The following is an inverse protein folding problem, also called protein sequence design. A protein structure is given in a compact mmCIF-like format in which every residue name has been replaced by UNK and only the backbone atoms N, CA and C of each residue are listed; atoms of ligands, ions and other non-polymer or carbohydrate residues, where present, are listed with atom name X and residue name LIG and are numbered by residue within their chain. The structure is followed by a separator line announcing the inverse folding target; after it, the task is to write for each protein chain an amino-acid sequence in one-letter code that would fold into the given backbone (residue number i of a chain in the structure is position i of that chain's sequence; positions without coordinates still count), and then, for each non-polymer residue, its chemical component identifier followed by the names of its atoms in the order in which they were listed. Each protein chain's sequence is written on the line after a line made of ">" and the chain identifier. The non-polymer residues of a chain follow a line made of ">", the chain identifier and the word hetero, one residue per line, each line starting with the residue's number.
data_IF_038546151912
#
_entry.id   IF_038546151912
#
_cell.length_a   1.000
_cell.length_b   1.000
_cell.length_c   1.000
_cell.angle_alpha   90.00
_cell.angle_beta   90.00
_cell.angle_gamma   90.00
#
_symmetry.space_group_name_H-M   'P 1'
#
loop_
_entity.id
_entity.type
_entity.pdbx_description
1 polymer ?
#
# COMPACT_ATOMS: atom_id res chain seq x y z
N UNK A 1 22.12 11.12 -32.59
CA UNK A 1 22.44 10.96 -31.06
C UNK A 1 22.02 11.93 -30.34
N UNK A 2 20.92 12.93 -31.02
CA UNK A 2 19.72 13.90 -29.59
C UNK A 2 18.49 12.85 -29.52
N UNK A 3 18.33 11.81 -30.58
CA UNK A 3 16.70 11.33 -30.11
C UNK A 3 16.82 10.27 -28.64
N UNK A 4 18.17 9.59 -28.55
CA UNK A 4 17.83 9.06 -27.72
C UNK A 4 18.20 10.10 -25.93
N UNK A 5 18.53 11.20 -25.89
CA UNK A 5 18.56 11.62 -24.62
C UNK A 5 17.03 12.12 -24.51
N UNK A 6 16.35 12.97 -25.75
CA UNK A 6 15.12 13.50 -25.80
C UNK A 6 14.05 12.16 -25.31
N UNK A 7 14.35 10.94 -25.75
CA UNK A 7 13.38 9.94 -25.24
C UNK A 7 13.70 9.78 -23.54
N UNK A 8 14.94 9.72 -23.37
CA UNK A 8 15.54 9.48 -21.79
C UNK A 8 14.86 10.68 -21.19
N UNK A 9 14.69 11.92 -21.29
CA UNK A 9 14.06 12.58 -20.52
C UNK A 9 12.47 12.44 -20.45
N UNK A 10 12.00 12.31 -21.93
CA UNK A 10 10.68 12.04 -22.15
C UNK A 10 10.10 11.10 -20.76
N UNK A 11 10.90 9.96 -20.59
CA UNK A 11 10.59 8.93 -19.73
C UNK A 11 11.23 9.08 -18.54
N UNK A 12 11.78 9.87 -18.35
CA UNK A 12 12.27 10.97 -16.64
C UNK A 12 11.09 11.69 -16.47
N UNK A 13 10.60 12.22 -17.58
CA UNK A 13 8.77 13.40 -16.86
C UNK A 13 7.98 12.26 -16.79
N UNK A 14 7.83 11.27 -17.61
CA UNK A 14 6.23 10.34 -17.04
C UNK A 14 6.95 9.38 -15.74
N UNK A 15 7.79 9.28 -15.35
CA UNK A 15 8.37 8.90 -14.20
C UNK A 15 8.34 9.80 -13.15
N UNK A 16 8.52 11.07 -13.53
CA UNK A 16 8.26 11.94 -12.27
C UNK A 16 6.38 12.14 -12.02
N UNK A 17 6.27 12.36 -13.55
CA UNK A 17 4.68 12.15 -13.14
C UNK A 17 3.75 10.99 -12.86
N UNK A 18 4.28 9.96 -12.91
CA UNK A 18 4.13 8.30 -11.83
C UNK A 18 4.45 8.75 -10.21
N UNK A 19 6.04 9.00 -9.93
CA UNK A 19 5.66 9.29 -8.52
C UNK A 19 4.90 10.48 -7.85
N UNK A 20 4.83 11.61 -8.62
CA UNK A 20 4.12 12.66 -7.90
C UNK A 20 2.40 12.47 -8.09
N UNK A 21 1.79 11.41 -9.04
CA UNK A 21 0.65 11.18 -8.83
C UNK A 21 0.00 10.95 -7.50
N UNK A 22 -1.19 11.56 -6.98
CA UNK A 22 -2.21 11.91 -6.06
C UNK A 22 -3.51 11.02 -5.74
N UNK A 23 -3.95 9.83 -6.94
CA UNK A 23 -4.95 9.77 -6.96
C UNK A 23 -4.47 7.85 -7.25
N UNK A 24 -5.58 6.84 -6.76
CA UNK A 24 -5.25 5.70 -7.10
C UNK A 24 -5.24 5.21 -9.12
N UNK A 25 -6.44 5.57 -9.62
CA UNK A 25 -6.16 5.80 -10.91
C UNK A 25 -5.14 6.80 -11.64
N UNK A 26 -4.86 7.57 -10.98
CA UNK A 26 -4.34 8.74 -12.20
C UNK A 26 -2.43 7.90 -11.49
N UNK A 27 -2.04 7.20 -10.24
CA UNK A 27 -1.01 6.61 -10.78
C UNK A 27 -0.94 5.29 -11.89
N UNK A 28 -1.94 4.51 -11.69
CA UNK A 28 -2.18 3.10 -12.45
C UNK A 28 -1.58 4.30 -14.21
N UNK A 29 -2.68 4.97 -14.49
CA UNK A 29 -2.36 5.34 -15.67
C UNK A 29 -1.47 6.79 -15.84
N UNK A 30 -0.79 6.77 -15.01
CA UNK A 30 0.80 7.19 -15.46
C UNK A 30 1.61 6.60 -15.78
N UNK A 31 1.69 4.87 -14.71
CA UNK A 31 2.57 4.03 -14.86
C UNK A 31 2.01 3.16 -16.36
N UNK A 32 1.20 2.88 -16.27
CA UNK A 32 0.65 2.38 -18.22
C UNK A 32 1.15 3.29 -19.34
N UNK A 33 1.29 4.36 -19.50
CA UNK A 33 1.93 5.61 -19.88
C UNK A 33 3.31 4.87 -19.83
N UNK A 34 4.15 5.46 -18.87
CA UNK A 34 5.53 4.93 -18.91
C UNK A 34 5.48 3.44 -19.27
N UNK A 35 4.85 2.59 -19.49
CA UNK A 35 5.30 1.58 -19.84
C UNK A 35 4.97 1.41 -21.06
N UNK A 36 4.17 1.99 -21.90
CA UNK A 36 4.06 1.83 -23.23
C UNK A 36 5.47 2.47 -23.45
N UNK A 37 5.70 3.89 -23.04
CA UNK A 37 6.66 4.65 -23.72
C UNK A 37 8.12 3.81 -23.76
N UNK A 38 8.11 2.79 -22.68
CA UNK A 38 9.41 1.92 -22.81
C UNK A 38 9.53 1.12 -23.09
N UNK A 39 8.44 0.31 -24.13
CA UNK A 39 7.58 -0.93 -24.32
C UNK A 39 7.85 -2.13 -23.82
N UNK A 40 7.18 -1.86 -22.67
CA UNK A 40 7.55 -3.08 -21.46
C UNK A 40 5.69 -3.66 -21.46
N UNK A 41 5.67 -4.79 -21.10
CA UNK A 41 4.74 -5.40 -20.69
C UNK A 41 4.78 -5.85 -19.03
N UNK A 42 3.98 -5.42 -18.06
CA UNK A 42 3.62 -5.65 -17.08
C UNK A 42 3.53 -6.91 -17.10
N UNK A 43 2.65 -7.85 -18.06
CA UNK A 43 2.43 -9.33 -17.55
C UNK A 43 3.83 -10.19 -17.70
N UNK A 44 4.59 -9.20 -18.48
CA UNK A 44 5.99 -10.32 -18.45
C UNK A 44 6.89 -10.05 -16.61
N UNK A 45 6.32 -10.50 -16.10
CA UNK A 45 6.69 -10.72 -14.65
C UNK A 45 8.22 -10.74 -14.15
N UNK A 46 8.49 -11.62 -14.63
CA UNK A 46 9.48 -12.34 -14.47
C UNK A 46 10.99 -11.47 -14.78
N UNK A 47 10.70 -10.47 -15.90
CA UNK A 47 11.90 -9.66 -16.69
C UNK A 47 11.54 -8.19 -16.13
N UNK A 48 10.38 -8.29 -16.14
CA UNK A 48 9.70 -6.88 -16.03
C UNK A 48 10.50 -5.52 -15.48
N UNK A 49 10.74 -6.24 -13.92
CA UNK A 49 11.64 -5.13 -13.66
C UNK A 49 13.10 -4.80 -13.65
N UNK A 50 13.92 -5.99 -14.13
CA UNK A 50 15.12 -6.02 -14.79
C UNK A 50 15.17 -5.12 -16.54
N UNK A 51 14.13 -5.17 -16.46
CA UNK A 51 13.76 -4.42 -18.24
C UNK A 51 13.74 -2.94 -17.91
N UNK A 52 12.58 -2.42 -16.94
CA UNK A 52 12.17 -1.41 -16.41
C UNK A 52 13.25 -0.53 -16.06
N UNK A 53 14.50 -1.08 -14.98
CA UNK A 53 15.74 -0.50 -14.55
C UNK A 53 16.79 -0.52 -15.67
N UNK A 54 17.02 -1.10 -16.95
CA UNK A 54 17.24 -0.87 -17.72
C UNK A 54 16.95 0.17 -19.01
N UNK A 55 15.88 0.14 -19.10
CA UNK A 55 14.84 0.80 -19.88
C UNK A 55 15.00 2.67 -19.30
N UNK A 56 15.05 2.54 -18.03
CA UNK A 56 14.81 4.16 -17.13
C UNK A 56 15.99 4.30 -16.52
N UNK A 57 17.12 5.00 -17.05
CA UNK A 57 18.30 5.29 -17.01
C UNK A 57 18.22 6.66 -16.60
N UNK A 58 16.85 7.18 -16.55
CA UNK A 58 16.75 8.83 -15.86
C UNK A 58 17.83 9.14 -14.29
N UNK A 59 18.44 10.04 -14.15
CA UNK A 59 18.70 10.31 -12.50
C UNK A 59 17.91 10.37 -12.12
N UNK A 60 16.48 10.81 -12.46
CA UNK A 60 15.42 10.82 -11.43
C UNK A 60 15.15 9.65 -10.40
N UNK A 61 15.39 7.89 -11.50
CA UNK A 61 15.24 6.66 -10.61
C UNK A 61 16.46 6.64 -10.22
N UNK A 62 17.81 7.00 -10.58
CA UNK A 62 18.69 5.74 -10.20
C UNK A 62 18.71 5.57 -8.60
N UNK A 63 18.73 6.51 -7.70
CA UNK A 63 18.37 6.81 -6.24
C UNK A 63 17.45 5.78 -5.59
N UNK A 64 16.24 5.53 -6.44
CA UNK A 64 15.15 4.33 -5.64
C UNK A 64 15.91 3.12 -6.30
N UNK A 65 15.90 2.75 -7.90
CA UNK A 65 16.81 1.34 -7.68
C UNK A 65 17.59 0.96 -6.88
N UNK A 66 18.43 1.47 -6.38
CA UNK A 66 19.72 1.66 -5.68
C UNK A 66 18.94 0.47 -4.40
N UNK A 67 17.64 1.27 -3.66
CA UNK A 67 16.58 1.02 -2.23
C UNK A 67 16.47 -0.44 -2.85
N UNK A 68 15.79 -0.74 -4.01
CA UNK A 68 14.92 -1.41 -4.91
C UNK A 68 15.59 -2.93 -4.82
N UNK A 69 16.61 -2.43 -5.57
CA UNK A 69 18.23 -3.57 -5.85
C UNK A 69 18.66 -4.32 -4.63
N UNK A 70 18.59 -3.42 -3.50
CA UNK A 70 19.26 -3.81 -2.09
C UNK A 70 18.60 -4.93 -1.65
N UNK A 71 17.08 -4.30 -1.70
CA UNK A 71 15.83 -5.17 -1.25
C UNK A 71 15.49 -6.42 -1.78
N UNK A 72 15.55 -6.54 -3.34
CA UNK A 72 15.47 -8.06 -4.26
C UNK A 72 16.91 -8.77 -3.94
N UNK A 73 18.27 -8.40 -3.75
CA UNK A 73 19.08 -9.21 -3.15
C UNK A 73 18.99 -9.90 -2.01
N UNK A 74 18.09 -9.67 -1.05
CA UNK A 74 18.06 -10.18 0.56
C UNK A 74 18.19 -11.78 -0.03
N UNK A 75 18.46 -12.75 0.76
CA UNK A 75 18.64 -13.95 0.74
C UNK A 75 17.39 -14.66 0.59
N UNK A 76 16.60 -14.52 1.30
CA UNK A 76 15.27 -15.07 1.49
C UNK A 76 14.46 -15.27 0.20
N UNK A 77 14.90 -13.96 -0.90
CA UNK A 77 14.35 -14.22 -2.02
C UNK A 77 14.70 -15.13 -3.03
N UNK A 78 15.97 -15.65 -2.72
CA UNK A 78 16.51 -16.44 -3.72
C UNK A 78 16.88 -15.63 -4.82
N UNK A 79 17.10 -14.61 -4.76
CA UNK A 79 17.01 -14.10 -6.28
C UNK A 79 15.68 -13.92 -7.20
N UNK A 80 15.11 -13.70 -6.38
CA UNK A 80 13.41 -14.17 -6.99
C UNK A 80 12.95 -15.29 -7.65
N UNK A 81 13.41 -16.16 -7.31
CA UNK A 81 13.39 -17.71 -7.33
C UNK A 81 12.64 -18.73 -6.46
N UNK A 82 12.26 -18.13 -5.49
CA UNK A 82 11.94 -18.90 -4.38
C UNK A 82 10.43 -19.28 -4.57
N UNK A 83 9.46 -18.53 -5.27
CA UNK A 83 7.79 -18.85 -5.71
C UNK A 83 7.81 -18.44 -7.15
N UNK A 84 8.83 -19.30 -8.03
CA UNK A 84 8.27 -18.82 -9.60
C UNK A 84 7.15 -20.04 -9.69
N UNK A 85 6.71 -19.73 -10.88
CA UNK A 85 5.75 -20.62 -11.15
C UNK A 85 4.58 -20.35 -9.95
N UNK A 86 4.48 -19.64 -9.11
CA UNK A 86 3.25 -19.75 -8.18
C UNK A 86 2.07 -18.64 -8.41
N UNK A 87 1.38 -18.64 -8.39
CA UNK A 87 0.36 -17.46 -9.14
C UNK A 87 -0.87 -16.76 -7.74
N UNK A 88 -0.48 -15.86 -7.09
CA UNK A 88 -1.17 -15.46 -6.01
C UNK A 88 -2.13 -14.41 -6.30
N UNK A 89 -3.04 -14.28 -5.85
CA UNK A 89 -4.54 -13.46 -5.75
C UNK A 89 -4.44 -12.61 -4.29
N UNK A 90 -4.22 -11.50 -4.58
CA UNK A 90 -4.96 -10.73 -2.62
C UNK A 90 -5.77 -10.23 -3.96
N UNK A 91 -6.55 -10.22 -1.93
CA UNK A 91 -7.82 -9.49 -1.78
C UNK A 91 -7.51 -8.11 -1.17
N UNK A 92 -8.12 -7.41 -1.82
CA UNK A 92 -7.99 -5.68 -1.31
C UNK A 92 -6.38 -4.84 -1.25
N UNK A 93 -6.84 -3.55 -2.22
CA UNK A 93 -5.73 -3.15 -2.38
C UNK A 93 -5.10 -1.82 -1.02
N UNK A 94 -5.19 -2.73 0.20
CA UNK A 94 -4.85 -1.51 1.84
C UNK A 94 -3.39 -1.89 1.74
N UNK A 95 -2.87 -1.17 2.71
CA UNK A 95 -1.55 -1.20 3.19
C UNK A 95 -1.08 -2.53 3.36
N UNK A 96 -1.91 -3.33 3.86
CA UNK A 96 -1.23 -5.17 4.47
C UNK A 96 -1.26 -5.62 2.85
N UNK A 97 -2.49 -5.42 2.12
CA UNK A 97 -2.44 -6.48 0.85
C UNK A 97 -1.69 -6.08 -0.20
N UNK A 98 -1.08 -4.64 -0.35
CA UNK A 98 -0.09 -4.14 -1.19
C UNK A 98 1.43 -4.46 -0.68
N UNK A 99 1.66 -4.35 0.64
CA UNK A 99 3.01 -4.76 1.33
C UNK A 99 3.15 -6.40 0.92
N UNK A 100 1.94 -7.32 1.25
CA UNK A 100 2.14 -8.84 0.58
C UNK A 100 2.51 -8.79 -0.13
N UNK A 101 1.66 -8.27 -1.87
CA UNK A 101 2.26 -8.39 -3.06
C UNK A 101 3.73 -8.08 -3.34
N UNK A 102 4.02 -7.11 -3.01
CA UNK A 102 5.41 -6.34 -3.27
C UNK A 102 6.46 -7.53 -2.16
N UNK A 103 6.05 -8.56 -1.20
CA UNK A 103 7.45 -9.31 -0.78
C UNK A 103 6.84 -11.04 -1.63
N UNK A 104 5.47 -10.91 -2.31
CA UNK A 104 5.34 -12.17 -3.08
C UNK A 104 5.84 -12.06 -4.62
N UNK A 105 5.96 -11.13 -5.10
CA UNK A 105 6.16 -10.59 -6.09
C UNK A 105 7.68 -10.30 -6.01
N UNK A 106 8.47 -9.83 -4.88
CA UNK A 106 9.99 -9.93 -4.93
C UNK A 106 10.42 -11.55 -4.85
N UNK A 107 9.71 -12.75 -4.50
CA UNK A 107 9.87 -13.98 -4.19
C UNK A 107 9.99 -14.36 -5.66
N UNK A 108 9.17 -13.72 -6.32
CA UNK A 108 9.13 -14.58 -8.11
C UNK A 108 7.87 -14.94 -8.34
N UNK A 109 6.59 -14.91 -7.39
CA UNK A 109 5.54 -15.04 -7.92
C UNK A 109 4.75 -14.22 -8.91
N UNK A 110 4.14 -14.69 -9.51
CA UNK A 110 3.10 -14.14 -10.31
C UNK A 110 2.21 -13.68 -9.29
N UNK A 111 1.76 -11.91 -9.04
CA UNK A 111 0.95 -11.74 -8.62
C UNK A 111 -0.38 -10.72 -9.00
N UNK A 112 -1.49 -10.75 -8.64
CA UNK A 112 -2.70 -10.33 -8.92
C UNK A 112 -3.26 -9.37 -7.59
N UNK A 113 -3.59 -8.16 -7.45
CA UNK A 113 -4.11 -7.70 -6.31
C UNK A 113 -6.13 -7.07 -7.04
N UNK A 114 -6.62 -7.10 -6.60
CA UNK A 114 -7.94 -6.95 -6.93
C UNK A 114 -8.69 -6.29 -5.60
N UNK A 115 -8.85 -4.75 -5.91
CA UNK A 115 -9.59 -3.78 -5.11
C UNK A 115 -11.27 -3.24 -5.64
N UNK A 116 -11.98 -3.52 -4.18
CA UNK A 116 -13.48 -2.66 -4.36
C UNK A 116 -13.16 -1.52 -4.91
N UNK A 117 -12.88 -0.42 -4.43
CA UNK A 117 -12.87 0.75 -4.64
C UNK A 117 -11.54 0.89 -6.05
N UNK A 118 -11.91 2.13 -6.12
CA UNK A 118 -11.04 3.44 -6.97
C UNK A 118 -10.04 4.03 -6.54
N UNK A 119 -10.66 4.40 -5.84
CA UNK A 119 -10.01 5.52 -4.81
C UNK A 119 -9.66 5.61 -3.46
N UNK A 120 -8.22 5.67 -3.00
CA UNK A 120 -8.25 6.00 -1.48
C UNK A 120 -8.54 7.10 -1.09
N UNK A 121 -9.71 7.16 -0.42
CA UNK A 121 -10.15 8.40 0.06
C UNK A 121 -9.88 8.96 2.07
N UNK A 122 -9.23 7.53 2.53
CA UNK A 122 -9.07 7.47 4.08
C UNK A 122 -8.22 8.56 4.37
N UNK A 123 -8.58 9.18 5.48
CA UNK A 123 -7.58 10.82 5.85
C UNK A 123 -7.49 10.46 7.47
N UNK A 124 -7.48 8.86 7.79
CA UNK A 124 -7.26 8.62 9.19
C UNK A 124 -5.54 8.76 9.14
N UNK A 125 -5.01 9.09 10.59
CA UNK A 125 -3.36 8.74 10.89
C UNK A 125 -3.15 7.20 11.35
N UNK A 126 -2.19 6.74 11.00
CA UNK A 126 -1.67 5.62 11.73
C UNK A 126 -0.05 5.58 12.37
N UNK A 127 0.06 5.21 13.12
CA UNK A 127 1.18 5.53 14.18
C UNK A 127 1.84 4.17 13.15
N UNK A 128 3.24 4.50 13.02
CA UNK A 128 4.33 3.86 12.78
C UNK A 128 5.11 2.98 13.64
N UNK A 129 5.49 1.67 13.75
CA UNK A 129 6.39 1.32 14.70
C UNK A 129 7.50 1.42 13.92
N UNK A 130 9.30 1.54 14.52
CA UNK A 130 10.42 1.99 14.09
C UNK A 130 10.86 1.12 13.11
N UNK A 131 10.27 -0.09 13.40
CA UNK A 131 10.73 -1.40 12.43
C UNK A 131 9.88 -1.32 10.93
N UNK A 132 8.59 -0.46 11.50
CA UNK A 132 7.87 -0.14 9.89
C UNK A 132 8.32 1.20 9.14
N UNK A 133 8.92 2.35 10.15
CA UNK A 133 9.71 3.18 9.46
C UNK A 133 10.90 2.85 8.59
N UNK A 134 11.29 1.93 9.44
CA UNK A 134 13.06 1.51 8.67
C UNK A 134 12.28 0.27 7.47
N UNK A 135 11.42 -0.38 7.35
CA UNK A 135 10.99 -1.01 5.90
C UNK A 135 10.44 -0.17 4.90
N UNK A 136 9.72 0.96 5.24
CA UNK A 136 9.30 1.66 4.13
C UNK A 136 10.34 2.79 3.63
N UNK A 137 11.32 2.85 4.75
CA UNK A 137 12.85 3.53 4.26
C UNK A 137 13.55 2.98 3.26
N UNK A 138 13.45 1.68 3.58
CA UNK A 138 14.23 0.93 2.89
C UNK A 138 13.74 0.45 1.37
N UNK A 139 12.27 0.42 1.23
CA UNK A 139 11.46 0.78 -0.31
C UNK A 139 11.06 2.05 -1.20
N UNK A 140 12.32 3.15 -0.21
CA UNK A 140 12.03 4.36 -0.91
C UNK A 140 10.86 5.00 -0.49
N UNK A 141 10.41 5.51 0.52
CA UNK A 141 9.09 5.94 1.08
C UNK A 141 9.46 7.44 0.65
N UNK A 142 10.67 8.16 0.99
CA UNK A 142 11.07 9.19 0.72
C UNK A 142 10.47 9.77 -0.66
N UNK A 143 11.06 8.80 -1.96
CA UNK A 143 11.05 9.15 -3.15
C UNK A 143 9.25 9.20 -3.63
N UNK A 144 8.18 8.50 -2.92
CA UNK A 144 7.06 9.10 -3.35
C UNK A 144 6.85 9.80 -2.37
N UNK A 145 7.20 10.08 -1.62
CA UNK A 145 6.23 11.17 0.05
C UNK A 145 7.45 11.89 0.34
N UNK A 146 8.00 12.99 0.31
CA UNK A 146 9.57 13.89 0.65
C UNK A 146 9.17 13.79 2.16
N UNK A 147 7.91 14.10 2.16
CA UNK A 147 7.95 14.54 4.24
C UNK A 147 7.48 13.33 5.17
N UNK A 148 7.94 11.75 4.21
CA UNK A 148 7.81 10.56 5.45
C UNK A 148 8.91 10.59 6.01
N UNK A 149 8.32 10.82 7.22
CA UNK A 149 9.16 10.63 8.62
C UNK A 149 10.31 11.49 8.51
N UNK A 150 9.99 12.62 8.84
CA UNK A 150 10.83 13.98 8.80
C UNK A 150 10.74 14.17 10.28
N UNK A 151 11.98 14.80 10.85
CA UNK A 151 12.35 14.83 12.10
C UNK A 151 11.74 13.65 12.54
N UNK A 152 10.79 13.81 14.01
CA UNK A 152 10.18 12.71 14.91
C UNK A 152 9.18 12.60 14.28
N UNK A 153 8.41 13.02 13.17
CA UNK A 153 7.05 12.18 12.68
C UNK A 153 7.13 10.69 12.72
N UNK A 154 6.54 9.52 12.94
CA UNK A 154 6.27 8.58 13.43
C UNK A 154 4.99 7.95 12.70
N UNK A 155 4.17 8.57 11.88
CA UNK A 155 3.05 8.37 11.57
C UNK A 155 3.20 8.62 9.69
N UNK A 156 1.69 8.26 9.53
CA UNK A 156 1.10 8.02 7.57
C UNK A 156 -0.35 8.10 7.73
N UNK A 157 -1.08 9.22 6.97
CA UNK A 157 -2.53 8.81 6.56
C UNK A 157 -2.44 7.63 6.07
N UNK A 158 -3.81 6.91 6.00
CA UNK A 158 -4.04 5.42 4.83
C UNK A 158 -3.58 5.85 3.37
N UNK A 159 -4.13 6.99 2.90
CA UNK A 159 -4.19 6.93 1.62
C UNK A 159 -2.91 7.26 0.87
N UNK A 160 -2.28 7.73 1.80
CA UNK A 160 -0.56 8.14 1.12
C UNK A 160 0.17 6.76 1.45
N UNK A 161 0.09 5.96 2.40
CA UNK A 161 0.82 4.69 2.74
C UNK A 161 0.42 3.82 1.53
N UNK A 162 -1.60 3.43 1.21
CA UNK A 162 -1.61 3.15 -0.06
C UNK A 162 -0.84 3.38 -1.27
N UNK A 163 -1.15 4.94 -1.71
CA UNK A 163 -0.52 5.43 -3.12
C UNK A 163 0.78 5.04 -3.42
N UNK A 164 1.82 5.30 -1.92
CA UNK A 164 3.41 4.79 -2.07
C UNK A 164 3.40 3.30 -2.51
N UNK A 165 2.38 2.30 -1.69
CA UNK A 165 2.49 0.74 -1.83
C UNK A 165 2.54 0.72 -3.18
N UNK A 166 1.29 1.20 -3.66
CA UNK A 166 0.68 1.18 -4.59
C UNK A 166 1.71 1.55 -6.42
N UNK A 167 2.33 2.21 -6.15
CA UNK A 167 3.75 2.78 -6.89
C UNK A 167 4.68 1.82 -6.84
N UNK A 168 4.99 1.22 -5.36
CA UNK A 168 6.39 0.24 -5.30
C UNK A 168 5.41 -1.27 -5.68
N UNK A 169 4.43 -1.34 -5.70
CA UNK A 169 3.87 -2.85 -6.09
C UNK A 169 3.86 -2.84 -7.89
N UNK A 170 3.80 -1.85 -8.18
CA UNK A 170 3.09 -1.79 -10.11
C UNK A 170 4.86 -1.84 -10.43
N UNK A 171 6.08 -0.96 -9.92
CA UNK A 171 7.20 -1.28 -10.09
C UNK A 171 7.37 -2.93 -9.98
N UNK A 172 7.37 -3.65 -9.16
CA UNK A 172 7.52 -5.24 -9.22
C UNK A 172 6.72 -5.94 -9.62
N UNK A 173 6.01 -5.65 -10.88
CA UNK A 173 5.55 -6.18 -11.59
C UNK A 173 3.94 -7.00 -11.09
N UNK A 174 3.87 -5.81 -10.03
CA UNK A 174 2.03 -6.59 -9.66
C UNK A 174 0.41 -6.00 -10.39
N UNK A 175 0.48 -6.75 -10.92
CA UNK A 175 -1.08 -6.55 -11.27
C UNK A 175 -2.12 -6.68 -10.78
N UNK A 176 -2.55 -4.56 -10.62
CA UNK A 176 -3.65 -4.13 -9.96
C UNK A 176 -4.96 -3.76 -10.50
N UNK A 177 -6.31 -4.67 -9.73
CA UNK A 177 -7.36 -4.46 -10.95
C UNK A 177 -8.34 -3.32 -9.59
N UNK A 178 -8.84 -2.36 -10.00
CA UNK A 178 -9.82 -1.45 -9.57
C UNK A 178 -11.28 -1.91 -9.83
N UNK A 179 -12.51 -1.24 -8.70
CA UNK A 179 -13.80 -1.70 -9.05
C UNK A 179 -14.05 -3.42 -9.18
N UNK A 180 -13.37 -4.46 -8.56
CA UNK A 180 -13.49 -5.91 -8.88
C UNK A 180 -13.59 -6.43 -7.07
N UNK A 181 -14.64 -6.71 -6.98
CA UNK A 181 -15.50 -7.05 -6.03
C UNK A 181 -15.06 -8.64 -6.00
N UNK A 182 -14.43 -9.28 -4.57
CA UNK A 182 -14.71 -10.86 -4.36
C UNK A 182 -15.86 -11.20 -4.08
N UNK A 183 -16.22 -12.25 -5.05
CA UNK A 183 -17.31 -12.65 -4.15
C UNK A 183 -17.01 -14.16 -3.47
N UNK A 184 -16.57 -14.96 -4.22
CA UNK A 184 -16.43 -16.50 -3.82
C UNK A 184 -15.28 -17.16 -4.39
N UNK A 185 -14.66 -18.19 -3.95
CA UNK A 185 -13.87 -19.71 -4.56
C UNK A 185 -15.10 -20.27 -5.31
N UNK A 186 -14.32 -20.53 -6.51
CA UNK A 186 -14.86 -21.62 -7.23
C UNK A 186 -13.95 -22.68 -7.23
N UNK A 187 -14.68 -23.90 -6.95
CA UNK A 187 -14.07 -25.07 -6.60
C UNK A 187 -13.32 -25.63 -7.91
N UNK A 188 -12.38 -26.45 -8.36
CA UNK A 188 -12.18 -26.75 -9.89
C UNK A 188 -12.73 -28.06 -10.17
N UNK A 189 -13.48 -28.27 -11.20
CA UNK A 189 -13.95 -28.94 -11.82
C UNK A 189 -13.14 -30.41 -11.96
N UNK A 190 -14.33 -31.37 -11.56
CA UNK A 190 -13.89 -32.84 -11.04
C UNK A 190 -13.06 -33.47 -12.56
N UNK A 191 -13.19 -33.48 -13.34
CA UNK A 191 -12.06 -33.57 -14.55
C UNK A 191 -10.80 -33.42 -15.16
N UNK A 192 -10.04 -32.59 -13.66
CA UNK A 192 -9.28 -32.09 -13.83
C UNK A 192 -7.67 -33.35 -13.31
N UNK A 193 -7.96 -34.77 -13.24
CA UNK A 193 -7.27 -36.01 -12.85
C UNK A 193 -5.56 -36.03 -14.35
N UNK A 194 -6.03 -35.58 -15.21
CA UNK A 194 -4.92 -35.89 -16.17
C UNK A 194 -3.71 -34.79 -16.25
N UNK A 195 -3.42 -33.77 -15.63
CA UNK A 195 -2.17 -32.94 -16.12
C UNK A 195 -1.43 -32.47 -14.91
N UNK A 196 -0.97 -33.93 -14.30
CA UNK A 196 -0.03 -33.59 -13.37
C UNK A 196 0.71 -32.95 -13.12
N UNK A 197 0.71 -31.06 -14.03
CA UNK A 197 1.84 -30.83 -13.63
C UNK A 197 0.57 -29.34 -13.27
N UNK A 198 0.18 -29.32 -12.83
CA UNK A 198 -0.94 -28.47 -12.27
C UNK A 198 -1.42 -28.79 -10.82
N UNK A 199 -0.82 -28.02 -9.95
CA UNK A 199 -1.20 -27.99 -8.47
C UNK A 199 -2.70 -27.41 -8.95
N UNK A 200 -3.64 -27.98 -7.35
CA UNK A 200 -5.38 -27.71 -7.52
C UNK A 200 -5.16 -26.54 -7.53
N UNK A 201 -6.16 -26.59 -9.02
CA UNK A 201 -6.37 -24.85 -9.51
C UNK A 201 -7.27 -24.24 -8.82
N UNK A 202 -7.42 -23.12 -8.38
CA UNK A 202 -8.90 -22.22 -8.12
C UNK A 202 -9.19 -21.40 -8.90
N UNK A 203 -10.37 -21.72 -9.87
CA UNK A 203 -11.03 -20.76 -10.63
C UNK A 203 -11.68 -19.29 -9.83
N UNK A 204 -11.97 -18.13 -9.99
CA UNK A 204 -12.57 -16.69 -9.73
C UNK A 204 -13.30 -17.02 -10.61
N UNK A 205 -14.86 -16.50 -9.71
CA UNK A 205 -15.60 -15.64 -10.58
C UNK A 205 -15.41 -14.74 -9.92
N UNK A 206 -15.09 -14.00 -10.99
CA UNK A 206 -15.44 -12.27 -10.91
C UNK A 206 -15.90 -11.56 -12.10
N UNK A 207 -16.38 -10.10 -11.73
CA UNK A 207 -17.13 -9.87 -12.75
C UNK A 207 -16.36 -9.47 -14.13
N UNK A 208 -15.26 -9.77 -14.09
CA UNK A 208 -14.62 -9.66 -15.41
C UNK A 208 -13.54 -11.20 -15.62
N UNK A 209 -13.27 -11.52 -17.02
CA UNK A 209 -12.37 -12.61 -17.05
C UNK A 209 -10.66 -12.41 -17.18
N UNK A 210 -10.56 -12.50 -15.57
CA UNK A 210 -9.11 -12.77 -15.14
C UNK A 210 -8.79 -13.94 -15.52
N UNK A 211 -8.01 -14.35 -15.91
CA UNK A 211 -6.93 -15.72 -16.04
C UNK A 211 -7.13 -16.96 -15.26
N UNK A 212 -7.39 -18.14 -15.45
CA UNK A 212 -8.45 -18.82 -14.53
C UNK A 212 -7.51 -19.32 -13.56
N UNK A 213 -6.22 -19.10 -12.72
CA UNK A 213 -5.21 -19.79 -12.45
C UNK A 213 -4.40 -19.24 -11.39
N UNK A 214 -5.19 -19.02 -10.16
CA UNK A 214 -4.39 -18.49 -8.69
C UNK A 214 -4.45 -19.77 -7.88
N UNK A 215 -3.23 -20.13 -7.59
CA UNK A 215 -2.92 -21.25 -6.32
C UNK A 215 -3.24 -20.22 -4.76
N UNK A 216 -3.10 -19.04 -4.67
CA UNK A 216 -3.38 -19.05 -3.33
C UNK A 216 -4.51 -17.54 -2.92
N UNK A 217 -5.41 -17.41 -2.80
CA UNK A 217 -6.26 -15.72 -2.03
C UNK A 217 -5.45 -15.97 -0.60
N UNK A 218 -5.16 -14.22 -0.41
CA UNK A 218 -4.73 -13.53 0.37
C UNK A 218 -5.57 -12.48 0.89
N UNK A 219 -6.38 -12.96 2.10
CA UNK A 219 -7.27 -11.72 3.13
C UNK A 219 -8.06 -11.08 2.39
N UNK A 220 -9.63 -11.85 3.02
CA UNK A 220 -10.65 -11.13 3.87
C UNK A 220 -11.96 -12.13 3.41
N UNK A 221 -12.04 -12.95 4.54
CA UNK A 221 -13.49 -13.20 4.84
C UNK A 221 -13.81 -14.64 4.32
N UNK A 222 -12.74 -15.09 3.75
CA UNK A 222 -12.93 -16.57 3.21
C UNK A 222 -13.33 -17.91 4.07
N UNK A 223 -14.33 -18.37 3.73
CA UNK A 223 -15.61 -19.22 3.96
C UNK A 223 -14.04 -20.20 4.75
N UNK A 224 -14.23 -20.85 5.80
CA UNK A 224 -13.95 -21.94 6.62
C UNK A 224 -13.35 -21.40 8.04
N UNK A 225 -12.98 -19.86 7.91
CA UNK A 225 -11.79 -19.32 8.92
C UNK A 225 -12.83 -18.79 10.39
N UNK A 226 -12.67 -19.38 11.25
CA UNK A 226 -13.51 -19.10 12.80
C UNK A 226 -12.74 -17.76 13.64
N UNK A 227 -14.11 -16.93 13.64
CA UNK A 227 -13.48 -15.84 13.98
C UNK A 227 -13.46 -15.85 15.79
N UNK A 228 -12.81 -15.28 16.53
CA UNK A 228 -12.78 -14.97 17.58
C UNK A 228 -13.43 -13.77 17.94
N UNK A 229 -14.97 -13.53 18.39
CA UNK A 229 -15.35 -12.30 19.17
C UNK A 229 -14.85 -12.13 20.76
N UNK A 230 -14.38 -11.15 20.58
CA UNK A 230 -14.28 -10.45 22.13
C UNK A 230 -14.94 -8.96 22.50
N UNK A 231 -16.30 -9.38 23.25
CA UNK A 231 -16.84 -8.21 23.76
C UNK A 231 -16.12 -7.78 25.29
N UNK A 232 -15.49 -6.55 24.86
CA UNK A 232 -15.23 -5.94 26.44
C UNK A 232 -16.44 -4.93 26.73
N UNK A 233 -15.67 -4.02 27.96
CA UNK A 233 -16.80 -2.55 27.82
C UNK A 233 -17.14 -2.20 26.85
N UNK A 234 -18.17 -1.25 27.05
CA UNK A 234 -18.25 -0.58 25.68
C UNK A 234 -17.34 0.95 25.84
N UNK A 235 -17.05 1.03 24.21
CA UNK A 235 -16.07 1.85 23.65
C UNK A 235 -16.70 2.66 22.54
N UNK A 236 -16.29 4.26 22.51
CA UNK A 236 -16.94 4.64 21.62
C UNK A 236 -15.87 5.18 21.21
N UNK A 237 -15.28 5.03 20.09
CA UNK A 237 -13.83 6.09 19.53
C UNK A 237 -14.70 6.92 17.99
N UNK A 238 -14.27 7.97 18.21
CA UNK A 238 -14.58 8.91 17.33
C UNK A 238 -13.21 9.84 17.18
N UNK A 239 -12.83 9.64 15.42
CA UNK A 239 -11.84 10.04 15.07
C UNK A 239 -11.96 11.52 13.76
N UNK A 240 -11.59 12.46 14.07
CA UNK A 240 -11.53 14.03 13.23
C UNK A 240 -10.20 14.28 12.25
N UNK A 241 -11.10 14.79 10.96
CA UNK A 241 -9.12 15.50 10.34
C UNK A 241 -9.92 16.77 10.26
N UNK A 242 -8.89 17.83 10.69
CA UNK A 242 -9.41 19.16 10.38
C UNK A 242 -7.53 19.17 8.80
N UNK A 243 -7.98 20.79 8.50
CA UNK A 243 -7.50 20.99 7.15
C UNK A 243 -6.05 21.80 8.01
N UNK A 244 -4.81 21.23 7.68
CA UNK A 244 -3.42 21.80 8.19
C UNK A 244 -3.20 22.59 6.64
N UNK A 245 -3.21 24.05 6.87
CA UNK A 245 -2.66 24.63 6.14
C UNK A 245 -0.73 24.96 5.94
N UNK A 246 0.16 24.52 7.01
CA UNK A 246 1.12 24.06 6.85
C UNK A 246 1.85 26.17 7.94
N UNK A 247 1.19 26.68 8.24
CA UNK A 247 1.09 27.94 8.99
C UNK A 247 2.37 27.95 9.77
N UNK A 248 3.12 28.84 10.03
CA UNK A 248 4.13 28.62 11.30
C UNK A 248 3.34 28.76 12.71
N UNK A 249 2.24 28.89 13.00
CA UNK A 249 1.19 28.87 14.36
C UNK A 249 1.02 27.10 13.79
N UNK A 250 0.66 26.52 13.39
CA UNK A 250 0.21 25.48 13.22
C UNK A 250 1.30 24.19 13.87
N UNK A 251 2.13 24.75 13.06
CA UNK A 251 3.75 23.71 13.10
C UNK A 251 4.37 24.02 13.95
N UNK A 252 4.01 24.88 15.33
CA UNK A 252 4.37 24.89 16.59
C UNK A 252 3.46 24.11 17.07
N UNK A 253 2.30 23.85 17.57
CA UNK A 253 1.51 23.08 18.23
C UNK A 253 2.23 21.87 17.96
N UNK A 254 2.01 21.08 19.65
CA UNK A 254 2.74 19.54 19.56
C UNK A 254 1.78 18.39 19.67
N UNK A 255 2.51 17.37 19.18
CA UNK A 255 1.02 16.48 18.95
C UNK A 255 1.21 15.59 20.60
N UNK A 256 0.06 15.06 20.62
CA UNK A 256 -0.37 14.38 21.68
C UNK A 256 -0.22 12.88 21.13
N UNK A 257 0.89 12.15 21.17
CA UNK A 257 1.32 10.65 21.18
C UNK A 257 0.22 9.57 21.71
N UNK A 258 -0.97 10.23 22.44
CA UNK A 258 -1.81 8.95 23.26
C UNK A 258 -1.28 9.53 24.77
N UNK A 259 -2.62 10.39 25.10
CA UNK A 259 -2.92 10.70 26.54
C UNK A 259 -3.96 9.63 26.88
N UNK A 260 -3.96 9.17 27.91
CA UNK A 260 -5.21 8.46 28.47
C UNK A 260 -5.31 8.54 30.22
N UNK A 261 -6.45 8.37 30.24
CA UNK A 261 -7.71 9.09 31.78
C UNK A 261 -6.61 8.66 32.88
N UNK A 262 -5.63 7.80 32.93
CA UNK A 262 -5.15 7.12 33.89
C UNK A 262 -3.96 7.57 34.23
N UNK A 263 -3.19 8.35 33.45
CA UNK A 263 -1.97 9.03 33.27
C UNK A 263 -2.21 10.87 33.63
N UNK A 264 -3.55 11.15 33.36
CA UNK A 264 -3.44 12.87 33.04
C UNK A 264 -5.10 12.95 33.57
N UNK A 265 -5.69 12.57 34.67
CA UNK A 265 -6.64 12.57 35.19
C UNK A 265 -7.50 14.08 34.94
N UNK A 266 -6.52 14.87 35.52
CA UNK A 266 -6.89 16.46 35.61
C UNK A 266 -7.38 17.04 33.97
N UNK A 267 -6.36 16.92 33.48
CA UNK A 267 -6.61 17.16 31.76
C UNK A 267 -8.19 16.95 31.12
N UNK A 268 -8.32 15.66 31.50
CA UNK A 268 -9.70 14.99 31.42
C UNK A 268 -10.81 15.44 32.28
N UNK A 269 -10.72 15.77 33.46
CA UNK A 269 -11.15 16.54 34.43
C UNK A 269 -11.81 18.05 34.20
N UNK A 270 -10.76 18.29 33.65
CA UNK A 270 -11.01 19.65 33.01
C UNK A 270 -11.35 20.31 31.93
N UNK A 271 -11.27 19.27 31.01
CA UNK A 271 -12.12 19.12 29.82
C UNK A 271 -13.77 19.19 30.17
N UNK A 272 -14.19 18.02 30.80
CA UNK A 272 -15.36 17.68 31.12
C UNK A 272 -15.56 18.76 31.62
N UNK A 273 -15.30 19.90 32.65
CA UNK A 273 -16.13 20.42 33.37
C UNK A 273 -16.27 21.90 32.23
N UNK A 274 -14.78 22.38 31.08
CA UNK A 274 -15.29 23.57 30.19
C UNK A 274 -16.54 23.28 28.89
N UNK A 275 -15.97 21.48 28.55
CA UNK A 275 -17.07 21.14 27.43
C UNK A 275 -18.34 20.58 27.66
N UNK A 276 -18.37 20.18 28.86
CA UNK A 276 -19.19 18.97 29.52
C UNK A 276 -20.55 19.82 29.61
N UNK A 277 -21.85 19.52 28.15
CA UNK A 277 -23.16 20.28 28.93
C UNK A 277 -23.47 19.41 29.83
N UNK A 278 -25.09 19.51 30.71
CA UNK A 278 -25.50 18.74 31.34
C UNK A 278 -25.90 17.15 31.25
N UNK A 279 -25.73 17.08 29.90
CA UNK A 279 -26.63 15.49 29.23
C UNK A 279 -24.80 14.75 29.07
N UNK A 280 -23.89 15.20 28.96
CA UNK A 280 -22.78 14.36 28.35
C UNK A 280 -21.97 13.15 29.37
N UNK A 281 -22.71 12.29 29.82
CA UNK A 281 -23.00 11.07 30.99
C UNK A 281 -21.44 9.90 30.64
N UNK A 282 -20.57 10.45 29.04
CA UNK A 282 -19.69 9.64 29.09
C UNK A 282 -18.44 10.56 28.93
N UNK A 283 -17.35 9.92 29.99
CA UNK A 283 -16.06 10.24 29.68
C UNK A 283 -15.49 10.17 28.65
N UNK A 284 -14.34 11.12 28.05
CA UNK A 284 -13.40 10.74 27.14
C UNK A 284 -12.19 9.56 28.16
N UNK A 285 -11.52 8.75 27.71
CA UNK A 285 -10.87 7.86 28.45
C UNK A 285 -9.40 8.04 27.81
N UNK A 286 -9.12 8.69 26.45
CA UNK A 286 -7.92 8.74 25.63
C UNK A 286 -7.98 9.71 24.64
N UNK A 287 -7.29 10.21 24.24
CA UNK A 287 -6.73 11.26 22.91
C UNK A 287 -5.26 11.25 22.61
N UNK A 288 -5.76 11.32 21.10
CA UNK A 288 -4.37 11.05 20.10
C UNK A 288 -4.51 12.67 19.22
N UNK A 289 -3.70 13.33 18.91
CA UNK A 289 -3.60 14.29 17.75
C UNK A 289 -2.33 14.34 17.24
N UNK A 290 -2.68 14.26 15.77
CA UNK A 290 -1.10 13.96 14.80
C UNK A 290 -1.53 15.03 13.91
N UNK A 291 -0.16 15.60 13.45
CA UNK A 291 0.11 16.60 12.68
C UNK A 291 0.46 16.35 10.81
N UNK A 292 -0.52 16.18 10.38
CA UNK A 292 -0.08 15.85 8.73
C UNK A 292 0.13 17.01 8.14
N UNK A 293 1.27 17.14 7.56
CA UNK A 293 2.05 17.98 6.60
C UNK A 293 1.33 17.21 5.50
N UNK A 294 0.34 17.06 5.23
CA UNK A 294 -0.16 17.08 3.40
C UNK A 294 0.23 18.60 2.82
N UNK A 295 0.04 18.22 1.19
CA UNK A 295 0.05 19.39 0.44
C UNK A 295 -0.84 19.29 0.47
#
# INVERSE_FOLDING_TARGET
>A
MGETEEEKDQAGKLFENFIQASTCKGTVQSFNLLCRLLDLDPQDHETFYCSLKTRLTSWRAKALWTKLDKRTCHKEYKKGQACVGTKCLIIGGGPCGLRTAIELALLGAKVVVIEKRDTFSRNNVLHLWPYTIHDLKGLGAKKFYGKFCAGAIDHISIRQLQLMLLKIALLAAVEFHVNVEFVKLLEPPENQENDVTSHPCLSFSLSFSLSPSFSLPLFLSLSGFKRKEFRGKLAIAITANFVNRNTTAEAKVEEISGVAFIFNQKFFLDLKEETGGPEIHHRISSLVVCQLNSP
#
